data_IF_563187398923
#
_entry.id   IF_563187398923
#
_cell.length_a   1.000
_cell.length_b   1.000
_cell.length_c   1.000
_cell.angle_alpha   90.00
_cell.angle_beta   90.00
_cell.angle_gamma   90.00
#
_symmetry.space_group_name_H-M   'P 1'
#
loop_
_entity.id
_entity.type
_entity.pdbx_description
1 polymer ?
#
# COMPACT_ATOMS: atom_id res chain seq x y z
N UNK A 1 -23.40 -25.54 -1.60
CA UNK A 1 -23.87 -23.93 -1.64
C UNK A 1 -23.27 -23.52 -0.57
N UNK A 2 -22.26 -22.65 -0.80
CA UNK A 2 -22.23 -21.40 0.77
C UNK A 2 -22.80 -20.57 0.37
N UNK A 3 -23.22 -20.07 1.32
CA UNK A 3 -24.04 -18.37 1.72
C UNK A 3 -23.24 -17.32 2.23
N UNK A 4 -22.32 -16.51 0.86
CA UNK A 4 -21.47 -15.93 1.30
C UNK A 4 -22.25 -14.16 0.67
N UNK A 5 -22.04 -13.26 1.89
CA UNK A 5 -22.40 -11.90 1.59
C UNK A 5 -24.17 -11.68 1.36
N UNK A 6 -24.84 -13.20 2.18
CA UNK A 6 -26.65 -13.06 1.99
C UNK A 6 -26.93 -13.71 0.27
N UNK A 7 -26.01 -14.06 -0.31
CA UNK A 7 -25.81 -15.01 -1.51
C UNK A 7 -25.72 -16.52 -1.87
N UNK A 8 -26.57 -17.27 -2.06
CA UNK A 8 -25.90 -18.60 -2.91
C UNK A 8 -25.36 -18.80 -3.27
N UNK A 9 -24.01 -19.17 -3.24
CA UNK A 9 -23.22 -19.16 -4.37
C UNK A 9 -23.14 -20.72 -4.81
N UNK A 10 -23.81 -20.99 -6.41
CA UNK A 10 -23.30 -22.63 -6.65
C UNK A 10 -21.64 -22.33 -7.59
N UNK A 11 -21.81 -23.65 -7.67
CA UNK A 11 -20.69 -24.06 -8.70
C UNK A 11 -20.62 -23.69 -10.30
N UNK A 12 -21.86 -23.11 -10.63
CA UNK A 12 -21.50 -22.00 -11.83
C UNK A 12 -21.35 -21.05 -11.77
N UNK A 13 -21.52 -20.08 -10.29
CA UNK A 13 -20.81 -19.25 -10.04
C UNK A 13 -19.25 -19.05 -9.77
N UNK A 14 -19.20 -19.81 -9.52
CA UNK A 14 -17.60 -20.11 -9.04
C UNK A 14 -16.85 -20.43 -10.43
N UNK A 15 -16.95 -21.15 -11.35
CA UNK A 15 -16.78 -21.41 -12.69
C UNK A 15 -16.65 -19.90 -13.38
N UNK A 16 -17.00 -18.87 -13.09
CA UNK A 16 -18.09 -17.86 -13.94
C UNK A 16 -16.50 -17.02 -13.18
N UNK A 17 -16.44 -16.86 -12.13
CA UNK A 17 -15.31 -16.27 -11.10
C UNK A 17 -14.01 -16.75 -11.78
N UNK A 18 -13.98 -17.58 -11.76
CA UNK A 18 -12.63 -18.54 -12.66
C UNK A 18 -12.33 -18.20 -14.31
N UNK A 19 -13.65 -18.40 -14.85
CA UNK A 19 -13.34 -17.87 -16.33
C UNK A 19 -13.14 -16.19 -16.40
N UNK A 20 -13.57 -15.07 -15.58
CA UNK A 20 -13.02 -14.13 -15.33
C UNK A 20 -12.26 -13.37 -14.65
N UNK A 21 -11.41 -14.66 -13.67
CA UNK A 21 -9.80 -14.21 -13.13
C UNK A 21 -8.76 -14.97 -14.17
N UNK A 22 -9.01 -15.64 -14.79
CA UNK A 22 -8.47 -15.97 -16.48
C UNK A 22 -8.72 -14.70 -17.29
N UNK A 23 -9.71 -14.53 -17.39
CA UNK A 23 -9.89 -13.03 -18.92
C UNK A 23 -10.63 -11.95 -18.30
N UNK A 24 -10.50 -11.45 -17.66
CA UNK A 24 -11.27 -10.07 -17.05
C UNK A 24 -12.14 -9.21 -18.59
N UNK A 25 -11.47 -9.81 -19.67
CA UNK A 25 -12.25 -9.22 -20.94
C UNK A 25 -13.18 -10.48 -21.87
N UNK A 26 -12.94 -11.17 -21.35
CA UNK A 26 -14.20 -12.22 -21.08
C UNK A 26 -15.53 -11.94 -21.50
N UNK A 27 -16.08 -12.14 -22.81
CA UNK A 27 -17.82 -11.89 -22.96
C UNK A 27 -18.57 -13.03 -22.32
N UNK A 28 -20.18 -12.50 -21.86
CA UNK A 28 -20.87 -13.41 -21.33
C UNK A 28 -20.87 -14.21 -22.50
N UNK A 29 -20.74 -14.73 -23.71
CA UNK A 29 -21.00 -15.40 -24.63
C UNK A 29 -19.63 -16.66 -24.37
N UNK A 30 -18.47 -16.20 -24.88
CA UNK A 30 -17.62 -16.57 -24.62
C UNK A 30 -17.25 -17.48 -22.79
N UNK A 31 -17.48 -17.16 -22.06
CA UNK A 31 -17.95 -17.75 -20.61
C UNK A 31 -19.00 -19.17 -20.61
N UNK A 32 -20.21 -18.08 -21.38
CA UNK A 32 -21.03 -19.44 -21.69
C UNK A 32 -20.62 -20.84 -22.17
N UNK A 33 -20.04 -20.53 -23.13
CA UNK A 33 -19.43 -21.79 -24.02
C UNK A 33 -18.81 -22.52 -23.08
N UNK A 34 -17.60 -22.19 -22.22
CA UNK A 34 -16.63 -22.77 -21.36
C UNK A 34 -18.04 -23.46 -20.43
N UNK A 35 -18.43 -22.69 -20.06
CA UNK A 35 -19.56 -23.35 -18.56
C UNK A 35 -20.29 -24.24 -19.13
N UNK A 36 -20.92 -24.33 -20.16
CA UNK A 36 -22.14 -25.08 -20.92
C UNK A 36 -23.27 -24.36 -20.48
N UNK A 37 -23.96 -22.55 -20.38
CA UNK A 37 -24.85 -22.06 -20.01
C UNK A 37 -24.82 -21.03 -21.17
N UNK A 38 -26.07 -20.22 -20.74
CA UNK A 38 -26.76 -19.27 -22.06
C UNK A 38 -25.77 -18.43 -21.17
N UNK A 39 -25.61 -17.15 -22.48
CA UNK A 39 -24.82 -15.95 -21.85
C UNK A 39 -25.67 -14.60 -21.53
N UNK A 40 -27.44 -15.18 -21.53
CA UNK A 40 -28.07 -14.12 -20.49
C UNK A 40 -28.47 -14.64 -19.00
N UNK A 41 -27.88 -16.34 -18.75
CA UNK A 41 -27.65 -16.73 -17.74
C UNK A 41 -26.60 -16.21 -16.82
N UNK A 42 -25.41 -16.22 -17.60
CA UNK A 42 -23.95 -15.55 -17.07
C UNK A 42 -24.22 -14.44 -16.96
N UNK A 43 -24.45 -13.13 -18.05
CA UNK A 43 -24.70 -11.84 -17.51
C UNK A 43 -25.75 -11.50 -16.26
N UNK A 44 -26.77 -12.31 -15.91
CA UNK A 44 -27.84 -12.27 -15.09
C UNK A 44 -26.97 -12.82 -13.90
N UNK A 45 -25.84 -13.69 -13.60
CA UNK A 45 -25.63 -14.20 -12.64
C UNK A 45 -23.72 -13.46 -12.28
N UNK A 46 -23.36 -12.67 -13.22
CA UNK A 46 -22.35 -11.59 -12.88
C UNK A 46 -22.99 -10.09 -12.23
N UNK A 47 -23.93 -10.14 -13.06
CA UNK A 47 -24.32 -8.76 -12.02
C UNK A 47 -25.12 -9.07 -10.98
N UNK A 48 -25.96 -10.19 -10.57
CA UNK A 48 -26.08 -10.61 -9.10
C UNK A 48 -24.95 -11.03 -8.29
N UNK A 49 -23.64 -11.19 -8.60
CA UNK A 49 -22.58 -11.13 -7.82
C UNK A 49 -21.90 -9.98 -7.47
N UNK A 50 -21.76 -9.24 -8.92
CA UNK A 50 -21.83 -7.50 -8.53
C UNK A 50 -22.53 -7.06 -7.40
N UNK A 51 -23.54 -7.04 -7.30
CA UNK A 51 -24.63 -6.21 -6.59
C UNK A 51 -24.43 -7.03 -4.97
N UNK A 52 -23.86 -8.25 -4.99
CA UNK A 52 -24.29 -9.06 -3.51
C UNK A 52 -22.30 -8.74 -3.48
N UNK A 53 -21.53 -7.68 -3.80
CA UNK A 53 -20.20 -7.34 -3.11
C UNK A 53 -19.37 -8.91 -3.77
N UNK A 54 -19.46 -9.86 -4.19
CA UNK A 54 -18.65 -10.90 -4.45
C UNK A 54 -17.90 -10.53 -5.66
N UNK A 55 -18.30 -9.94 -6.72
CA UNK A 55 -17.21 -9.27 -7.41
C UNK A 55 -17.50 -7.91 -7.06
N UNK A 56 -16.22 -7.45 -6.90
CA UNK A 56 -16.24 -6.10 -6.66
C UNK A 56 -14.92 -5.34 -7.65
N UNK A 57 -15.17 -5.95 -8.72
CA UNK A 57 -14.02 -5.16 -9.27
C UNK A 57 -13.73 -5.84 -9.91
N UNK A 58 -12.64 -5.33 -11.48
CA UNK A 58 -12.06 -5.65 -12.54
C UNK A 58 -10.61 -5.36 -12.82
N UNK A 59 -9.74 -5.57 -12.70
CA UNK A 59 -8.11 -5.36 -12.62
C UNK A 59 -7.64 -5.19 -13.92
N UNK A 60 -6.85 -4.62 -14.32
CA UNK A 60 -5.76 -4.46 -15.82
C UNK A 60 -4.17 -4.50 -15.11
N UNK A 61 -3.70 -5.72 -15.26
CA UNK A 61 -2.54 -5.94 -15.09
C UNK A 61 -1.55 -4.95 -16.72
N UNK A 62 -0.90 -4.27 -15.45
CA UNK A 62 -0.02 -3.08 -16.82
C UNK A 62 1.18 -3.23 -16.75
N UNK A 63 2.32 -2.91 -17.61
CA UNK A 63 3.48 -3.33 -17.37
C UNK A 63 4.31 -1.98 -16.24
N UNK A 64 5.14 -2.94 -16.02
CA UNK A 64 5.74 -2.25 -15.05
C UNK A 64 6.52 -1.06 -15.22
N UNK A 65 7.05 -1.29 -16.17
CA UNK A 65 8.07 0.22 -16.82
C UNK A 65 7.00 1.08 -17.15
N UNK A 66 5.81 0.97 -17.41
CA UNK A 66 4.69 2.32 -17.60
C UNK A 66 4.46 2.79 -16.28
N UNK A 67 4.46 1.87 -15.45
CA UNK A 67 4.35 2.04 -13.89
C UNK A 67 5.62 3.10 -13.12
N UNK A 68 6.47 2.52 -13.59
CA UNK A 68 7.89 3.62 -13.28
C UNK A 68 8.36 4.71 -13.96
N UNK A 69 7.99 4.47 -15.12
CA UNK A 69 8.04 6.11 -15.92
C UNK A 69 7.19 7.18 -15.87
N UNK A 70 6.37 6.46 -14.52
CA UNK A 70 5.41 7.82 -14.16
C UNK A 70 4.22 8.22 -15.01
N UNK A 71 4.23 7.69 -15.89
CA UNK A 71 2.85 7.84 -17.14
C UNK A 71 1.75 7.12 -16.92
N UNK A 72 1.52 6.23 -15.88
CA UNK A 72 0.43 5.57 -15.29
C UNK A 72 0.98 5.80 -13.81
N UNK A 73 -0.61 6.61 -13.15
CA UNK A 73 -0.58 6.38 -11.71
C UNK A 73 -1.43 5.18 -11.25
N UNK A 74 -0.79 4.50 -10.88
CA UNK A 74 -1.62 3.44 -10.43
C UNK A 74 -1.82 3.94 -9.23
N UNK A 75 -3.24 4.15 -8.74
CA UNK A 75 -3.88 4.20 -7.57
C UNK A 75 -4.12 2.96 -6.14
N UNK A 76 -3.56 2.70 -5.47
CA UNK A 76 -3.76 1.58 -4.71
C UNK A 76 -4.63 1.78 -3.91
N UNK A 77 -5.79 0.69 -4.80
CA UNK A 77 -6.69 0.26 -4.26
C UNK A 77 -6.83 -1.15 -2.81
N UNK A 78 -6.44 0.32 -1.91
CA UNK A 78 -6.03 -0.54 -0.47
C UNK A 78 -7.13 0.69 0.17
N UNK A 79 -8.10 0.85 -0.30
CA UNK A 79 -9.11 2.21 0.70
C UNK A 79 -10.08 1.10 0.87
N UNK A 80 -10.14 0.19 2.14
CA UNK A 80 -11.77 -0.17 3.02
C UNK A 80 -12.53 0.53 3.19
N UNK A 81 -13.94 0.84 2.84
CA UNK A 81 -15.07 1.70 2.91
C UNK A 81 -14.77 2.47 4.24
N UNK A 82 -13.85 2.41 5.34
CA UNK A 82 -13.41 2.53 6.82
C UNK A 82 -12.40 3.60 6.99
N UNK A 83 -11.83 4.09 6.04
CA UNK A 83 -10.49 4.83 6.00
C UNK A 83 -10.92 6.55 6.45
N UNK A 84 -10.09 6.88 7.98
CA UNK A 84 -10.36 8.05 8.13
C UNK A 84 -9.36 8.93 7.31
N UNK A 85 -9.58 9.76 6.16
CA UNK A 85 -8.68 10.95 5.93
C UNK A 85 -8.38 11.96 6.01
N UNK A 86 -7.07 11.97 6.60
CA UNK A 86 -6.10 13.03 7.15
C UNK A 86 -5.63 14.01 6.50
N UNK A 87 -5.56 15.32 6.42
CA UNK A 87 -4.97 16.23 5.60
C UNK A 87 -3.08 16.53 6.22
N UNK A 88 -2.31 16.83 5.26
CA UNK A 88 -1.09 17.24 5.77
C UNK A 88 -1.10 18.18 6.75
N UNK A 89 -2.23 19.23 6.62
CA UNK A 89 -2.28 20.41 7.52
C UNK A 89 -2.79 20.18 8.97
N UNK A 90 -3.48 18.90 8.40
CA UNK A 90 -3.92 18.26 10.28
C UNK A 90 -3.23 17.22 10.66
N UNK A 91 -2.17 16.60 9.98
CA UNK A 91 -0.76 15.80 10.68
C UNK A 91 0.07 16.66 11.48
N UNK A 92 0.34 17.81 10.61
CA UNK A 92 1.07 19.09 11.32
C UNK A 92 0.89 19.62 12.38
N UNK A 93 -0.60 19.80 12.71
CA UNK A 93 -1.53 20.64 13.76
C UNK A 93 -1.34 19.93 14.88
N UNK A 94 -1.61 18.34 14.41
CA UNK A 94 -1.44 17.04 15.73
C UNK A 94 -0.08 16.97 16.12
N UNK A 95 0.94 17.20 15.01
CA UNK A 95 2.81 16.93 15.83
C UNK A 95 2.84 17.88 16.33
N UNK A 96 2.36 19.28 16.04
CA UNK A 96 2.66 20.60 16.63
C UNK A 96 1.89 20.46 18.21
N UNK A 97 0.75 20.39 18.41
CA UNK A 97 0.40 20.11 19.82
C UNK A 97 0.52 18.92 20.40
N UNK A 98 1.62 17.95 19.97
CA UNK A 98 2.33 16.72 20.73
C UNK A 98 3.53 17.51 21.41
N UNK A 99 4.40 18.37 20.38
CA UNK A 99 5.49 19.16 20.75
C UNK A 99 4.96 20.13 21.85
N UNK A 100 4.07 20.33 21.99
CA UNK A 100 3.95 21.53 22.85
C UNK A 100 3.48 21.17 24.44
N UNK A 101 2.98 20.19 24.16
CA UNK A 101 2.64 19.26 25.39
C UNK A 101 4.03 18.56 26.08
N UNK A 102 4.73 17.46 24.96
CA UNK A 102 5.62 16.53 25.55
C UNK A 102 7.23 17.31 25.15
N UNK A 103 7.75 18.28 24.37
CA UNK A 103 8.94 18.74 24.42
C UNK A 103 9.44 18.09 23.43
N UNK A 104 10.68 17.39 23.95
CA UNK A 104 11.60 16.43 23.18
C UNK A 104 10.90 15.34 22.92
N UNK A 105 9.97 14.67 23.98
CA UNK A 105 9.42 13.49 24.02
C UNK A 105 8.11 13.17 22.82
N UNK A 106 7.92 14.12 22.65
CA UNK A 106 7.06 14.31 21.42
C UNK A 106 7.52 13.20 19.92
N UNK A 107 8.76 14.10 19.47
CA UNK A 107 9.40 13.28 18.56
C UNK A 107 9.44 11.88 18.91
N UNK A 108 9.65 11.26 20.36
CA UNK A 108 9.19 9.57 20.04
C UNK A 108 7.90 9.09 20.17
N UNK A 109 7.10 9.63 20.19
CA UNK A 109 5.65 9.73 20.37
C UNK A 109 5.76 9.66 18.71
N UNK A 110 5.70 10.78 18.20
CA UNK A 110 5.42 10.74 16.87
C UNK A 110 6.50 9.45 16.15
N UNK A 111 7.22 9.30 16.34
CA UNK A 111 7.80 7.90 16.01
C UNK A 111 7.34 7.06 15.96
N UNK A 112 6.81 6.13 17.05
CA UNK A 112 6.33 5.21 17.67
C UNK A 112 4.86 5.39 17.16
N UNK A 113 3.93 6.23 16.39
CA UNK A 113 2.91 6.15 16.34
C UNK A 113 2.55 6.08 14.52
N UNK A 114 3.86 6.68 13.95
CA UNK A 114 4.62 6.15 12.32
C UNK A 114 4.83 5.04 12.15
N UNK A 115 5.59 4.46 13.36
CA UNK A 115 5.82 2.73 13.50
C UNK A 115 4.43 1.92 13.29
N UNK A 116 3.68 2.52 14.34
CA UNK A 116 1.93 1.80 14.35
C UNK A 116 1.31 1.51 12.87
N UNK A 117 1.75 2.69 11.90
CA UNK A 117 0.93 3.27 10.65
C UNK A 117 1.66 2.32 10.09
N UNK A 118 2.92 2.51 9.73
CA UNK A 118 3.81 1.45 8.77
C UNK A 118 3.77 0.11 9.05
N UNK A 119 3.69 -0.75 10.10
CA UNK A 119 3.12 -1.73 10.10
C UNK A 119 1.74 -2.26 9.63
N UNK A 120 0.61 -0.98 10.10
CA UNK A 120 -0.44 -1.89 9.41
C UNK A 120 -0.63 -2.08 7.63
N UNK A 121 0.30 -0.91 6.88
CA UNK A 121 0.47 -0.80 5.81
C UNK A 121 1.71 -2.40 5.16
N UNK A 122 2.51 -2.34 6.37
CA UNK A 122 3.26 -3.97 5.96
C UNK A 122 2.35 -4.59 5.75
N UNK A 123 1.75 -4.98 6.74
CA UNK A 123 1.04 -6.21 7.11
C UNK A 123 -0.45 -6.48 5.85
N UNK A 124 -0.48 -5.29 5.30
CA UNK A 124 -1.47 -5.55 4.42
C UNK A 124 -0.24 -6.48 2.66
N UNK A 125 0.68 -6.64 2.86
CA UNK A 125 1.67 -7.01 1.44
C UNK A 125 2.10 -8.25 1.97
N UNK A 126 2.01 -8.44 3.35
CA UNK A 126 2.71 -9.83 4.15
C UNK A 126 1.49 -10.77 3.03
N UNK A 127 2.08 -12.40 2.46
CA UNK A 127 1.11 -13.29 2.21
C UNK A 127 0.45 -12.89 0.84
N UNK A 128 1.13 -11.76 0.00
CA UNK A 128 0.87 -11.83 -0.93
C UNK A 128 2.17 -12.86 -1.47
N UNK A 129 2.26 -13.63 -2.79
CA UNK A 129 3.04 -14.43 -3.26
C UNK A 129 4.23 -13.61 -4.31
N UNK A 130 4.70 -12.35 -3.25
CA UNK A 130 5.58 -11.67 -4.00
C UNK A 130 6.41 -11.60 -3.25
N UNK A 131 7.95 -11.19 -4.02
CA UNK A 131 8.84 -10.96 -3.51
C UNK A 131 9.18 -9.98 -2.21
N UNK A 132 10.17 -10.18 -1.68
CA UNK A 132 10.57 -9.03 -0.08
C UNK A 132 10.62 -7.62 -1.30
N UNK A 133 11.24 -7.66 -2.06
CA UNK A 133 11.38 -6.55 -3.38
C UNK A 133 10.46 -5.78 -4.29
N UNK A 134 9.52 -6.78 -4.53
CA UNK A 134 8.05 -6.26 -4.74
C UNK A 134 6.73 -5.67 -3.64
N UNK A 135 7.30 -6.55 -2.12
CA UNK A 135 6.72 -5.57 -1.59
C UNK A 135 7.16 -4.45 -0.57
N UNK A 136 8.57 -3.90 -0.86
CA UNK A 136 9.00 -3.33 -0.59
C UNK A 136 8.54 -1.97 -1.87
N UNK A 137 8.83 -2.66 -3.00
CA UNK A 137 7.92 -0.87 -3.75
C UNK A 137 6.90 -1.33 -4.03
N UNK A 138 6.05 -2.21 -3.70
CA UNK A 138 4.56 -2.06 -3.12
C UNK A 138 4.68 -1.36 -1.98
N UNK A 139 5.27 -1.12 -0.91
CA UNK A 139 4.75 -0.12 0.28
C UNK A 139 4.61 1.33 0.19
N UNK A 140 6.18 1.35 -1.00
CA UNK A 140 6.78 3.02 -1.35
C UNK A 140 5.15 3.61 -2.18
N UNK A 141 4.55 2.08 -3.41
CA UNK A 141 3.44 3.02 -4.11
C UNK A 141 1.92 3.60 -3.14
N UNK A 142 1.99 2.73 -1.51
CA UNK A 142 1.03 2.86 -0.67
C UNK A 142 1.62 3.91 0.04
N UNK A 143 3.08 4.46 0.28
CA UNK A 143 3.33 5.83 1.39
C UNK A 143 2.98 6.62 0.47
N UNK A 144 3.26 6.63 -0.90
CA UNK A 144 3.10 7.84 -1.42
C UNK A 144 1.61 8.27 -1.93
N UNK A 145 0.85 7.20 -2.55
CA UNK A 145 -0.91 7.41 -1.99
C UNK A 145 -1.14 7.77 -1.41
N UNK A 146 -0.87 7.97 -0.01
CA UNK A 146 -1.17 8.26 1.50
C UNK A 146 -0.77 9.56 1.76
N UNK A 147 0.03 10.15 0.33
CA UNK A 147 0.52 11.47 0.88
C UNK A 147 1.62 11.15 1.49
N UNK A 148 2.21 10.78 1.86
CA UNK A 148 3.76 11.01 3.12
C UNK A 148 4.77 11.62 1.92
N UNK A 149 4.58 11.42 1.14
CA UNK A 149 5.79 11.96 -0.38
C UNK A 149 5.94 10.51 -1.00
N UNK A 150 7.17 11.00 -1.71
CA UNK A 150 7.90 10.35 -2.51
C UNK A 150 8.91 9.32 -2.24
N UNK A 151 8.70 7.91 -2.11
CA UNK A 151 9.86 7.33 -1.49
C UNK A 151 10.66 6.62 -2.50
N UNK A 152 11.86 6.58 -2.58
CA UNK A 152 12.85 5.99 -3.29
C UNK A 152 14.42 5.15 -2.36
N UNK A 153 14.34 4.33 -3.03
CA UNK A 153 14.78 3.11 -2.69
C UNK A 153 16.26 3.17 -3.25
N UNK A 154 17.41 3.00 -2.62
CA UNK A 154 18.49 3.40 -3.14
C UNK A 154 19.71 2.23 -2.88
N UNK A 155 20.33 1.54 -3.51
CA UNK A 155 21.38 1.18 -3.11
C UNK A 155 21.12 -0.20 -1.63
N UNK A 156 20.32 -0.93 -2.04
CA UNK A 156 19.47 -2.39 -0.96
C UNK A 156 20.40 -3.32 -0.96
N UNK A 157 21.36 -3.65 -0.04
CA UNK A 157 21.80 -4.86 0.36
C UNK A 157 21.31 -5.91 0.73
N UNK A 158 20.81 -6.46 0.19
CA UNK A 158 19.66 -7.81 0.86
C UNK A 158 20.42 -8.60 2.17
N UNK A 159 21.98 -8.88 1.40
CA UNK A 159 22.76 -9.72 2.42
C UNK A 159 23.39 -8.93 3.47
N UNK A 160 23.64 -7.62 3.67
CA UNK A 160 23.88 -7.18 4.97
C UNK A 160 22.65 -6.44 5.34
N UNK A 161 21.61 -6.40 5.09
CA UNK A 161 20.29 -5.97 5.34
C UNK A 161 19.97 -4.06 5.61
N UNK A 162 21.18 -3.52 4.80
CA UNK A 162 21.62 -2.26 4.68
C UNK A 162 20.96 -1.29 3.43
N UNK A 163 20.64 0.00 3.34
CA UNK A 163 20.11 0.50 2.21
C UNK A 163 20.01 2.09 3.00
N UNK A 164 20.04 2.63 1.82
CA UNK A 164 19.45 4.26 1.33
C UNK A 164 17.79 4.45 0.82
N UNK A 165 17.41 5.22 1.94
CA UNK A 165 16.37 5.48 0.97
C UNK A 165 16.33 7.32 0.94
N UNK A 166 15.72 7.55 0.22
CA UNK A 166 15.39 9.10 0.17
C UNK A 166 13.48 9.28 0.15
N UNK A 167 13.32 10.53 1.27
CA UNK A 167 11.78 10.92 0.67
C UNK A 167 11.89 11.94 0.38
N UNK A 168 11.15 12.28 -0.83
CA UNK A 168 10.96 13.75 -1.47
C UNK A 168 9.68 14.13 -1.24
N UNK A 169 9.06 15.49 -1.53
CA UNK A 169 7.74 16.47 -1.76
C UNK A 169 6.95 15.57 -0.63
N UNK A 170 7.36 15.59 0.72
CA UNK A 170 6.78 15.40 1.51
C UNK A 170 6.05 16.48 1.77
N UNK A 171 4.35 16.98 2.23
CA UNK A 171 3.82 17.98 2.38
C UNK A 171 3.56 18.12 3.35
N UNK A 172 4.41 18.35 4.81
CA UNK A 172 4.47 19.00 6.08
C UNK A 172 5.37 20.07 6.47
N UNK A 173 4.95 21.39 6.83
CA UNK A 173 5.50 22.04 6.61
C UNK A 173 6.40 22.31 8.44
N UNK A 174 5.88 21.07 9.27
CA UNK A 174 6.73 21.64 10.95
C UNK A 174 7.88 19.87 10.39
N UNK A 175 8.83 20.45 11.01
CA UNK A 175 9.94 19.26 10.72
C UNK A 175 10.17 18.17 11.93
N UNK A 176 9.34 18.72 13.14
CA UNK A 176 8.65 17.35 14.18
C UNK A 176 8.05 16.29 13.49
N UNK A 177 6.82 16.58 11.97
CA UNK A 177 6.21 15.67 11.51
C UNK A 177 7.31 14.33 10.61
N UNK A 178 8.58 15.08 10.39
CA UNK A 178 9.72 14.14 9.88
C UNK A 178 9.79 12.84 10.60
N UNK A 179 9.67 12.63 12.16
CA UNK A 179 9.70 12.17 12.93
C UNK A 179 8.80 10.79 12.76
N UNK A 180 7.10 11.72 12.29
CA UNK A 180 6.25 10.51 11.85
C UNK A 180 6.29 9.47 11.04
N UNK A 181 7.06 10.39 9.79
CA UNK A 181 7.10 10.07 8.81
C UNK A 181 8.49 9.04 8.24
N UNK A 182 9.23 9.06 9.04
CA UNK A 182 10.61 8.57 9.57
C UNK A 182 10.10 6.56 10.37
N UNK A 183 8.92 7.07 11.21
CA UNK A 183 8.44 6.38 11.79
C UNK A 183 7.66 5.06 10.68
N UNK A 184 6.73 5.44 9.92
CA UNK A 184 5.77 4.83 8.95
C UNK A 184 6.72 3.88 8.18
N UNK A 185 7.85 4.81 7.86
CA UNK A 185 9.12 4.25 7.35
C UNK A 185 9.30 3.06 7.66
N UNK A 186 10.02 3.09 8.83
CA UNK A 186 10.69 1.98 9.93
C UNK A 186 9.83 0.94 10.29
N UNK A 187 8.41 0.95 10.49
CA UNK A 187 7.48 0.24 11.10
C UNK A 187 6.94 -0.73 9.63
N UNK A 188 7.02 0.10 8.08
CA UNK A 188 6.81 -0.90 7.29
C UNK A 188 7.57 -1.90 6.82
N UNK A 189 9.23 -1.31 6.78
CA UNK A 189 10.30 -2.01 6.57
C UNK A 189 10.59 -3.72 7.43
N UNK A 190 9.98 -3.15 8.80
CA UNK A 190 10.02 -4.09 10.13
C UNK A 190 8.98 -4.87 9.95
N UNK A 191 8.03 -5.13 9.75
CA UNK A 191 7.06 -6.18 8.50
C UNK A 191 7.42 -6.61 7.77
N UNK A 192 7.43 -5.87 6.69
CA UNK A 192 7.98 -6.66 5.59
C UNK A 192 9.42 -7.89 5.69
N UNK A 193 10.58 -7.48 7.15
CA UNK A 193 11.54 -8.11 6.72
C UNK A 193 11.55 -9.13 7.99
N UNK A 194 10.22 -8.67 8.67
CA UNK A 194 10.10 -9.64 9.87
C UNK A 194 11.46 -9.48 10.93
N UNK A 195 12.31 -8.11 10.74
CA UNK A 195 13.53 -7.81 11.52
C UNK A 195 13.14 -6.47 12.06
N UNK A 196 13.93 -6.41 13.06
CA UNK A 196 13.88 -4.74 13.36
C UNK A 196 14.87 -3.69 12.50
N UNK A 197 14.06 -2.73 12.44
CA UNK A 197 15.08 -1.85 11.83
C UNK A 197 15.57 -0.74 12.00
N UNK A 198 16.93 -0.49 12.37
CA UNK A 198 17.28 1.18 12.76
C UNK A 198 16.77 1.86 11.48
N UNK A 199 16.96 3.03 11.32
CA UNK A 199 16.68 4.26 10.35
C UNK A 199 17.53 5.76 11.33
N UNK A 200 18.21 5.99 10.60
CA UNK A 200 19.30 6.75 10.80
C UNK A 200 19.15 8.13 9.48
N UNK A 201 19.02 9.42 10.01
CA UNK A 201 19.01 10.66 9.14
C UNK A 201 20.20 10.98 8.90
N UNK A 202 20.61 10.67 6.90
CA UNK A 202 22.10 11.29 6.97
C UNK A 202 21.95 12.86 7.08
N UNK A 203 23.01 13.11 7.95
CA UNK A 203 23.32 14.68 8.36
C UNK A 203 24.40 14.79 6.87
N UNK A 204 24.98 16.63 6.70
CA UNK A 204 25.51 16.90 5.62
C UNK A 204 25.40 17.15 4.93
N UNK A 205 24.05 17.60 3.54
CA UNK A 205 23.39 18.00 2.87
C UNK A 205 22.33 18.60 2.80
N UNK A 206 22.31 19.82 3.53
CA UNK A 206 21.56 20.98 3.22
C UNK A 206 21.29 21.28 1.34
N UNK A 207 19.89 20.43 1.34
CA UNK A 207 19.74 20.00 -0.06
C UNK A 207 18.21 20.63 0.19
N UNK A 208 17.48 21.49 -0.32
CA UNK A 208 16.28 21.83 -0.46
C UNK A 208 15.28 21.62 0.76
N UNK A 209 14.36 22.04 1.34
CA UNK A 209 13.39 21.62 2.15
C UNK A 209 12.62 20.54 1.99
N UNK A 210 12.73 19.76 0.96
CA UNK A 210 12.06 19.40 0.37
C UNK A 210 12.10 17.67 0.26
N UNK A 211 13.72 17.37 0.80
CA UNK A 211 14.04 15.75 -0.04
C UNK A 211 15.00 15.61 1.69
N UNK A 212 14.27 14.27 2.30
CA UNK A 212 15.18 14.09 3.23
C UNK A 212 16.03 12.76 2.48
N UNK A 213 17.05 12.60 2.96
CA UNK A 213 18.07 10.72 2.68
C UNK A 213 18.03 10.33 4.34
N UNK A 214 17.96 9.07 4.21
CA UNK A 214 17.88 7.97 5.08
C UNK A 214 18.63 7.01 5.14
N UNK A 215 19.55 6.46 6.24
CA UNK A 215 19.97 5.25 5.97
C UNK A 215 19.65 4.00 6.75
N UNK A 216 19.21 3.06 6.47
CA UNK A 216 17.95 1.62 7.03
C UNK A 216 19.40 0.88 7.23
N UNK A 217 19.34 -0.27 8.42
CA UNK A 217 19.81 -1.23 8.48
C UNK A 217 18.46 -2.46 9.17
N UNK A 218 18.46 -3.32 8.48
CA UNK A 218 18.33 -4.16 9.58
C UNK A 218 18.76 -5.36 9.96
N UNK A 219 17.94 -5.45 11.14
CA UNK A 219 19.26 -6.01 12.34
C UNK A 219 18.77 -7.37 12.05
N UNK A 220 19.43 -8.18 12.51
CA UNK A 220 19.93 -9.92 12.73
C UNK A 220 19.09 -10.23 13.93
#
# INVERSE_FOLDING_TARGET
>A
MENIAGLNVDTLDVKIIEALQENTRATCKSIAKKVGSSDRTIARRIKRMEQAGIIRGYRVEVDKELVKTGLLKIAPQMISEDVIETSPAEWDSIASSIKDIFGVAGSVILFNMGEAIGRCYGRHLIGSNKTKDEQILNFAQIFQARGWGELTYNQIDYEKGTGRVTISKMPFKHQITENLVRGIFCGGLEEISSKKVLVKKVEGQESATDVQKFLFEIGG
#
